data_IF_486435468689
#
_entry.id   IF_486435468689
#
_cell.length_a   1.000
_cell.length_b   1.000
_cell.length_c   1.000
_cell.angle_alpha   90.00
_cell.angle_beta   90.00
_cell.angle_gamma   90.00
#
_symmetry.space_group_name_H-M   'P 1'
#
loop_
_entity.id
_entity.type
_entity.pdbx_description
1 polymer ?
#
# COMPACT_ATOMS: atom_id res chain seq x y z
N UNK A 1 3.11 -0.08 -30.16
CA UNK A 1 4.07 0.42 -29.38
C UNK A 1 3.14 0.93 -27.83
N UNK A 2 4.27 0.64 -26.97
CA UNK A 2 3.87 0.37 -25.73
C UNK A 2 4.50 1.33 -25.33
N UNK A 3 4.47 3.11 -25.00
CA UNK A 3 5.01 3.87 -24.63
C UNK A 3 5.79 3.52 -23.19
N UNK A 4 7.23 4.19 -23.07
CA UNK A 4 8.01 4.13 -22.08
C UNK A 4 7.12 4.71 -20.85
N UNK A 5 6.17 5.09 -20.66
CA UNK A 5 5.95 6.38 -19.96
C UNK A 5 4.44 5.78 -18.66
N UNK A 6 4.23 4.77 -19.12
CA UNK A 6 2.92 4.35 -18.13
C UNK A 6 2.98 3.90 -16.97
N UNK A 7 4.43 3.85 -16.57
CA UNK A 7 5.04 3.88 -14.97
C UNK A 7 5.53 5.32 -14.29
N UNK A 8 5.24 5.94 -15.03
CA UNK A 8 5.84 7.11 -14.23
C UNK A 8 4.17 8.23 -13.99
N UNK A 9 3.38 7.99 -14.86
CA UNK A 9 2.26 8.38 -14.49
C UNK A 9 1.63 8.28 -13.31
N UNK A 10 2.24 8.07 -11.94
CA UNK A 10 1.58 8.39 -10.68
C UNK A 10 0.29 9.00 -10.50
N UNK A 11 -0.86 8.42 -9.80
CA UNK A 11 -1.61 9.20 -9.09
C UNK A 11 -1.60 8.87 -7.88
N UNK A 12 -1.68 9.96 -6.73
CA UNK A 12 -1.17 9.55 -5.45
C UNK A 12 -3.32 9.82 -5.09
N UNK A 13 -3.08 8.89 -4.02
CA UNK A 13 -4.51 9.32 -3.41
C UNK A 13 -3.91 9.02 -1.74
N UNK A 14 -4.31 10.40 -1.22
CA UNK A 14 -4.14 10.81 0.34
C UNK A 14 -5.08 9.80 1.27
N UNK A 15 -4.53 9.46 2.23
CA UNK A 15 -5.32 8.62 3.30
C UNK A 15 -4.50 9.49 4.54
N UNK A 16 -5.39 8.30 6.06
CA UNK A 16 -4.81 8.55 7.07
C UNK A 16 -5.86 8.23 7.45
N UNK A 17 -5.36 7.14 8.75
CA UNK A 17 -5.91 5.91 9.44
C UNK A 17 -5.94 6.59 10.74
N UNK A 18 -7.59 6.29 10.56
CA UNK A 18 -8.43 6.90 12.13
C UNK A 18 -8.51 5.57 13.51
N UNK A 19 -8.04 5.31 14.32
CA UNK A 19 -7.74 4.30 15.14
C UNK A 19 -8.87 4.47 16.46
N UNK A 20 -9.85 3.95 16.40
CA UNK A 20 -11.18 4.74 17.18
C UNK A 20 -10.96 3.55 18.63
N UNK A 21 -10.22 2.68 18.66
CA UNK A 21 -10.13 1.90 19.84
C UNK A 21 -8.96 2.12 20.20
N UNK A 22 -7.87 2.99 20.45
CA UNK A 22 -6.64 3.22 21.00
C UNK A 22 -6.81 4.67 21.53
N UNK A 23 -5.96 4.78 22.89
CA UNK A 23 -6.11 5.33 23.48
C UNK A 23 -5.66 6.80 23.08
N UNK A 24 -4.30 6.94 22.55
CA UNK A 24 -3.61 8.08 22.30
C UNK A 24 -3.24 7.84 20.97
N UNK A 25 -3.43 7.74 19.69
CA UNK A 25 -3.04 7.47 18.69
C UNK A 25 -2.44 8.75 17.76
N UNK A 26 -1.74 8.53 17.48
CA UNK A 26 -0.92 9.56 16.82
C UNK A 26 -0.03 9.32 15.35
N UNK A 27 0.14 9.67 14.65
CA UNK A 27 1.34 9.66 13.52
C UNK A 27 2.63 8.76 13.70
N UNK A 28 2.94 8.48 15.07
CA UNK A 28 4.02 8.05 15.22
C UNK A 28 3.68 6.72 16.71
N UNK A 29 2.62 6.67 17.00
CA UNK A 29 2.33 5.95 17.54
C UNK A 29 2.56 4.22 17.85
N UNK A 30 2.97 3.84 16.44
CA UNK A 30 4.05 2.62 15.90
C UNK A 30 5.23 3.04 15.10
N UNK A 31 6.03 4.25 15.28
CA UNK A 31 7.29 4.06 14.77
C UNK A 31 7.68 4.23 15.67
N UNK A 32 8.71 2.51 15.38
CA UNK A 32 9.58 1.81 16.12
C UNK A 32 9.57 0.49 16.27
N UNK A 33 10.16 0.05 17.90
CA UNK A 33 10.12 -1.20 18.60
C UNK A 33 9.07 -1.44 19.32
N UNK A 34 8.36 -0.69 19.84
CA UNK A 34 7.75 -0.31 21.03
C UNK A 34 6.14 0.03 20.59
N UNK A 35 5.39 -0.66 20.76
CA UNK A 35 3.83 -0.06 20.94
C UNK A 35 3.49 0.26 21.44
N UNK A 36 3.33 1.37 22.35
CA UNK A 36 3.03 2.62 23.46
C UNK A 36 1.65 2.89 23.02
N UNK A 37 0.94 2.30 22.81
CA UNK A 37 -0.55 2.92 23.29
C UNK A 37 -1.45 1.44 23.16
N UNK A 38 -2.60 1.55 24.23
CA UNK A 38 -3.62 0.73 24.85
C UNK A 38 -4.78 0.76 23.49
N UNK A 39 -4.93 -0.41 23.83
CA UNK A 39 -6.35 -0.71 22.94
C UNK A 39 -7.23 -1.23 23.61
N UNK A 40 -8.41 -0.48 23.17
CA UNK A 40 -9.93 -1.10 24.15
C UNK A 40 -10.60 -1.87 22.87
N UNK A 41 -10.01 -2.37 22.20
CA UNK A 41 -11.00 -2.65 20.71
C UNK A 41 -11.87 -4.34 21.26
N UNK A 42 -13.04 -4.07 21.18
CA UNK A 42 -13.71 -5.57 21.57
C UNK A 42 -12.99 -6.70 20.48
N UNK A 43 -12.52 -7.99 21.27
CA UNK A 43 -11.75 -8.80 20.99
C UNK A 43 -12.85 -10.62 21.27
N UNK A 44 -13.05 -11.09 20.45
CA UNK A 44 -13.50 -12.47 20.65
C UNK A 44 -12.88 -13.47 21.96
N UNK A 45 -11.79 -13.12 22.00
CA UNK A 45 -10.27 -14.00 22.69
C UNK A 45 -10.38 -13.41 24.45
N UNK A 46 -10.74 -12.17 24.41
CA UNK A 46 -10.44 -11.63 25.58
C UNK A 46 -12.27 -11.46 26.15
N UNK A 47 -12.07 -10.92 27.87
CA UNK A 47 -13.69 -10.79 28.20
C UNK A 47 -13.89 -9.50 28.13
N UNK A 48 -14.98 -9.10 27.71
CA UNK A 48 -15.34 -7.68 27.22
C UNK A 48 -14.42 -6.73 27.90
N UNK A 49 -14.30 -5.34 27.16
CA UNK A 49 -13.50 -4.49 28.04
C UNK A 49 -14.46 -3.44 28.97
N UNK A 50 -14.23 -3.26 29.87
CA UNK A 50 -14.93 -2.02 30.61
C UNK A 50 -14.19 -0.73 30.22
N UNK A 51 -14.71 0.59 30.58
CA UNK A 51 -13.49 1.54 30.95
C UNK A 51 -12.92 1.45 32.46
N UNK A 52 -13.18 0.49 33.09
CA UNK A 52 -12.25 0.34 34.01
C UNK A 52 -11.16 -0.47 34.28
N UNK A 53 -11.00 -1.70 33.02
CA UNK A 53 -10.46 -2.74 32.76
C UNK A 53 -8.86 -2.05 32.21
N UNK A 54 -7.54 -2.26 32.07
CA UNK A 54 -6.17 -1.81 31.84
C UNK A 54 -6.21 -1.79 30.26
N UNK A 55 -6.87 -2.54 29.62
CA UNK A 55 -7.03 -2.29 28.09
C UNK A 55 -5.68 -3.97 27.59
N UNK A 56 -5.49 -4.12 26.11
CA UNK A 56 -4.27 -4.80 25.80
C UNK A 56 -3.80 -3.92 24.50
N UNK A 57 -2.41 -4.48 24.71
CA UNK A 57 -1.51 -4.00 23.57
C UNK A 57 -1.95 -4.28 22.49
N UNK A 58 -2.51 -3.30 21.35
CA UNK A 58 -2.85 -3.16 20.07
C UNK A 58 -2.08 -3.99 19.36
N UNK A 59 -2.35 -5.41 19.00
CA UNK A 59 -1.87 -6.33 17.50
C UNK A 59 -2.70 -6.76 16.59
N UNK A 60 -2.17 -6.46 15.34
CA UNK A 60 -2.70 -6.43 13.96
C UNK A 60 -3.01 -7.75 13.77
N UNK A 61 -4.60 -7.97 13.08
CA UNK A 61 -5.24 -8.88 13.23
C UNK A 61 -5.81 -9.90 14.40
N UNK A 62 -5.65 -9.44 15.32
CA UNK A 62 -6.01 -9.77 16.23
C UNK A 62 -7.20 -8.93 16.80
N UNK A 63 -6.76 -7.17 16.84
CA UNK A 63 -6.97 -6.40 17.13
C UNK A 63 -7.82 -6.14 15.54
N UNK A 64 -8.94 -4.81 16.02
CA UNK A 64 -9.83 -4.12 15.27
C UNK A 64 -9.04 -3.61 14.39
N UNK A 65 -8.90 -3.26 13.09
CA UNK A 65 -7.85 -2.32 12.48
C UNK A 65 -8.37 -0.84 12.58
N UNK A 66 -7.38 0.07 11.77
CA UNK A 66 -7.92 1.55 12.10
C UNK A 66 -8.94 1.53 10.67
N UNK A 67 -9.79 2.45 10.99
CA UNK A 67 -10.19 3.17 9.84
C UNK A 67 -9.75 4.00 8.47
N UNK A 68 -9.96 3.42 7.43
CA UNK A 68 -9.19 4.09 6.38
C UNK A 68 -9.97 5.72 5.90
N UNK A 69 -9.37 6.67 6.19
CA UNK A 69 -10.47 7.80 5.52
C UNK A 69 -9.12 8.61 4.25
N UNK A 70 -10.35 8.63 3.02
CA UNK A 70 -9.33 9.22 1.75
C UNK A 70 -9.85 10.53 1.68
N UNK A 71 -9.05 11.26 1.04
CA UNK A 71 -9.00 12.63 0.79
C UNK A 71 -9.42 12.69 -0.25
N UNK A 72 -10.75 13.73 -0.62
CA UNK A 72 -10.91 13.95 -1.57
C UNK A 72 -10.26 14.53 -2.62
N UNK A 73 -10.17 15.02 -4.04
CA UNK A 73 -9.72 15.34 -5.28
C UNK A 73 -9.55 16.98 -4.97
N UNK A 74 -10.63 17.40 -4.07
CA UNK A 74 -10.45 18.93 -4.28
C UNK A 74 -9.46 19.56 -2.22
N UNK A 75 -8.96 18.50 -1.90
CA UNK A 75 -8.34 18.79 -1.02
C UNK A 75 -6.43 18.92 -1.08
N UNK A 76 -5.71 19.49 -0.53
CA UNK A 76 -3.84 19.89 -0.61
C UNK A 76 -3.97 17.95 -0.88
N UNK A 77 -2.99 17.74 -1.95
CA UNK A 77 -2.38 16.85 -2.21
C UNK A 77 -1.23 16.53 -2.23
N UNK A 78 -0.88 15.49 -1.16
CA UNK A 78 0.95 15.57 -1.00
C UNK A 78 1.10 14.21 -1.56
N UNK A 79 2.60 14.46 -2.14
CA UNK A 79 2.85 13.60 -3.41
C UNK A 79 4.31 13.06 -2.94
N UNK A 80 4.68 12.06 -2.81
CA UNK A 80 6.17 11.44 -2.54
C UNK A 80 7.36 12.29 -3.47
N UNK A 81 8.23 12.52 -2.71
CA UNK A 81 8.90 13.26 -3.44
C UNK A 81 10.44 12.38 -3.48
N UNK A 82 11.02 11.79 -2.29
CA UNK A 82 11.66 10.40 -1.94
C UNK A 82 11.40 9.57 -0.41
N UNK A 83 11.80 8.68 -0.27
CA UNK A 83 11.46 7.58 0.55
C UNK A 83 12.55 7.67 1.57
N UNK A 84 12.98 8.41 2.56
CA UNK A 84 13.51 8.44 3.74
C UNK A 84 13.83 8.22 5.19
N UNK A 85 14.31 6.99 5.16
CA UNK A 85 14.66 6.18 6.12
C UNK A 85 13.18 6.02 6.77
N UNK A 86 12.86 6.18 8.29
CA UNK A 86 11.54 6.22 8.83
C UNK A 86 10.86 7.65 8.66
N UNK A 87 10.84 8.16 7.51
CA UNK A 87 9.68 9.27 7.01
C UNK A 87 10.28 8.86 5.50
N UNK A 88 9.07 9.12 5.31
CA UNK A 88 8.52 9.62 3.70
C UNK A 88 8.78 11.21 3.30
N UNK A 89 9.44 11.88 2.67
CA UNK A 89 9.93 13.34 2.05
C UNK A 89 8.50 13.34 1.22
N UNK A 90 7.90 14.25 1.60
CA UNK A 90 6.26 14.13 1.02
C UNK A 90 6.88 16.16 0.48
N UNK A 91 5.95 16.29 -1.32
CA UNK A 91 5.45 17.78 -1.50
C UNK A 91 4.75 17.97 -1.66
N UNK A 92 4.14 19.03 -2.11
CA UNK A 92 2.75 19.11 -2.33
C UNK A 92 3.23 19.21 -3.89
N UNK A 93 1.75 18.86 -4.39
CA UNK A 93 1.34 18.49 -5.61
C UNK A 93 1.64 19.63 -6.75
N UNK A 94 2.10 19.22 -7.91
CA UNK A 94 2.33 19.93 -8.89
C UNK A 94 0.59 20.01 -9.65
N UNK A 95 0.14 21.46 -10.55
CA UNK A 95 -0.55 21.70 -11.05
C UNK A 95 -1.50 20.53 -11.70
N UNK A 96 -0.06 20.02 -12.41
CA UNK A 96 -0.96 18.49 -13.21
C UNK A 96 -1.10 17.51 -12.75
N UNK A 97 -0.35 17.10 -11.82
CA UNK A 97 -0.83 15.71 -10.89
C UNK A 97 -2.32 16.28 -10.03
N UNK A 98 -1.91 17.35 -9.16
CA UNK A 98 -3.62 18.04 -8.61
C UNK A 98 -5.02 17.75 -9.81
N UNK A 99 -4.60 18.34 -11.00
CA UNK A 99 -5.40 17.89 -11.99
C UNK A 99 -5.75 16.60 -12.28
N UNK A 100 -4.73 15.98 -12.26
CA UNK A 100 -5.30 14.10 -12.50
C UNK A 100 -6.08 13.61 -11.82
N UNK A 101 -5.32 13.88 -10.29
CA UNK A 101 -6.13 13.35 -9.05
C UNK A 101 -7.92 13.89 -8.98
N UNK A 102 -8.11 15.25 -10.13
CA UNK A 102 -9.58 15.38 -9.52
C UNK A 102 -10.01 14.69 -10.60
N UNK A 103 -9.97 13.91 -11.41
CA UNK A 103 -10.23 13.19 -12.78
C UNK A 103 -10.90 11.44 -11.82
N UNK A 104 -10.90 11.42 -10.59
CA UNK A 104 -10.99 10.46 -9.70
C UNK A 104 -11.71 10.69 -8.70
N UNK A 105 -13.03 10.34 -9.02
CA UNK A 105 -14.31 10.46 -7.95
C UNK A 105 -14.64 9.62 -8.25
N UNK A 106 -16.07 9.09 -6.95
CA UNK A 106 -16.97 8.52 -6.38
C UNK A 106 -17.76 8.82 -8.13
N UNK A 107 -18.01 9.33 -8.42
CA UNK A 107 -18.95 10.05 -9.79
C UNK A 107 -18.78 10.03 -11.13
N UNK A 108 -16.83 9.41 -11.07
CA UNK A 108 -16.12 9.82 -12.11
C UNK A 108 -16.21 8.37 -13.30
N UNK A 109 -16.08 9.00 -14.61
CA UNK A 109 -16.31 7.93 -15.75
C UNK A 109 -15.20 7.00 -15.23
N UNK A 110 -15.62 5.55 -15.29
CA UNK A 110 -14.66 4.09 -15.08
C UNK A 110 -13.53 4.32 -15.94
N UNK A 111 -13.27 4.77 -17.15
CA UNK A 111 -12.69 4.80 -18.37
C UNK A 111 -11.63 5.96 -17.47
N UNK A 112 -11.52 7.02 -16.66
CA UNK A 112 -11.15 7.92 -16.21
C UNK A 112 -9.88 7.03 -15.35
N UNK A 113 -10.00 5.98 -14.69
CA UNK A 113 -9.23 5.22 -14.29
C UNK A 113 -8.01 3.93 -14.86
N UNK A 114 -8.44 4.02 -16.05
CA UNK A 114 -7.22 3.13 -16.82
C UNK A 114 -6.15 3.84 -17.24
N UNK A 115 -5.90 5.45 -17.25
CA UNK A 115 -4.44 5.91 -17.64
C UNK A 115 -4.13 5.90 -16.69
N UNK A 116 -3.96 5.59 -15.03
CA UNK A 116 -3.47 5.75 -13.77
C UNK A 116 -2.77 4.81 -13.54
N UNK A 117 -1.60 4.93 -13.09
CA UNK A 117 -0.75 4.22 -11.75
C UNK A 117 -1.09 4.49 -10.60
N UNK A 118 -1.67 3.79 -9.64
CA UNK A 118 -2.40 4.55 -8.40
C UNK A 118 -1.22 4.17 -7.24
N UNK A 119 -0.75 5.09 -6.32
CA UNK A 119 -0.32 4.97 -5.31
C UNK A 119 -1.00 5.56 -4.06
N UNK A 120 -1.19 4.86 -2.93
CA UNK A 120 -1.74 5.14 -1.68
C UNK A 120 -0.82 5.87 -1.00
N UNK A 121 -0.96 7.03 -0.46
CA UNK A 121 0.23 7.91 0.74
C UNK A 121 -0.95 8.19 1.96
N UNK A 122 -0.14 7.75 3.38
CA UNK A 122 -0.22 8.83 4.34
C UNK A 122 0.73 9.47 4.83
N UNK A 123 0.77 10.41 4.85
CA UNK A 123 1.70 11.47 5.68
C UNK A 123 3.16 11.41 5.53
N UNK A 124 3.85 11.64 6.51
CA UNK A 124 5.16 11.49 6.08
C UNK A 124 5.89 9.82 6.76
N UNK A 125 4.85 9.02 7.22
CA UNK A 125 5.15 8.17 8.23
C UNK A 125 5.09 6.67 7.08
N UNK A 126 6.19 5.91 6.90
CA UNK A 126 6.15 5.02 6.07
C UNK A 126 5.15 3.77 6.53
N UNK A 127 4.28 3.62 5.69
CA UNK A 127 3.08 2.18 6.43
C UNK A 127 2.83 1.15 4.95
N UNK A 128 4.02 0.58 4.82
CA UNK A 128 3.94 -0.53 3.66
C UNK A 128 2.33 -1.44 3.62
N UNK A 129 2.69 -1.80 4.55
CA UNK A 129 0.84 -2.97 5.45
C UNK A 129 -0.11 -2.10 5.12
N UNK A 130 0.21 -0.93 5.76
CA UNK A 130 -1.22 0.09 5.76
C UNK A 130 -1.24 0.58 4.40
N UNK A 131 -0.37 0.66 3.23
CA UNK A 131 -1.08 0.87 2.01
C UNK A 131 -1.35 0.09 1.38
N UNK A 132 -0.69 -1.13 1.73
CA UNK A 132 -1.46 -2.32 0.72
C UNK A 132 -3.02 -2.47 2.25
N UNK A 133 -3.23 -2.22 3.49
CA UNK A 133 -4.58 -2.56 3.46
C UNK A 133 -5.54 -1.27 2.92
N UNK A 134 -4.87 -0.01 2.90
CA UNK A 134 -5.36 0.97 2.18
C UNK A 134 -5.76 1.03 1.07
N UNK A 135 -4.89 0.13 0.45
CA UNK A 135 -5.33 -0.32 -1.37
C UNK A 135 -6.16 -1.01 -1.50
N UNK A 136 -6.37 -2.01 -0.96
CA UNK A 136 -7.36 -2.89 -0.54
C UNK A 136 -8.67 -1.98 -0.27
N UNK A 137 -9.14 -1.50 0.88
CA UNK A 137 -10.06 -0.27 1.33
C UNK A 137 -10.06 0.61 -0.16
N UNK A 138 -9.48 0.74 -0.40
CA UNK A 138 -9.83 2.06 -1.64
C UNK A 138 -10.65 1.50 -2.85
N UNK A 139 -10.24 0.12 -2.92
CA UNK A 139 -10.69 -0.28 -4.34
C UNK A 139 -12.25 -1.20 -3.82
N UNK A 140 -12.31 -1.40 -2.70
CA UNK A 140 -13.58 -2.11 -2.15
C UNK A 140 -14.59 -0.90 -2.29
N UNK A 141 -14.23 0.57 -1.61
CA UNK A 141 -14.98 1.79 -1.94
C UNK A 141 -15.57 1.74 -3.07
N UNK A 142 -14.85 1.66 -4.25
CA UNK A 142 -15.14 1.79 -5.90
C UNK A 142 -16.43 0.74 -6.56
N UNK A 143 -16.99 1.53 -7.38
CA UNK A 143 -17.89 0.82 -8.36
C UNK A 143 -17.24 -0.38 -9.17
N UNK A 144 -18.05 -1.29 -8.82
CA UNK A 144 -17.46 -2.41 -9.66
C UNK A 144 -16.97 -2.13 -11.27
N UNK A 145 -17.42 -1.07 -11.95
CA UNK A 145 -16.95 -0.90 -13.26
C UNK A 145 -15.58 0.05 -13.41
N UNK A 146 -15.75 0.92 -11.90
CA UNK A 146 -14.23 1.94 -11.96
C UNK A 146 -13.46 0.62 -11.36
N UNK A 147 -13.42 -0.29 -11.02
CA UNK A 147 -12.34 -1.29 -10.19
C UNK A 147 -12.13 -2.02 -11.48
N UNK A 148 -12.94 -2.34 -12.64
CA UNK A 148 -12.24 -3.16 -13.72
C UNK A 148 -11.47 -2.37 -14.65
N UNK A 149 -11.40 -1.25 -14.77
CA UNK A 149 -10.70 -0.01 -15.33
C UNK A 149 -9.07 0.32 -15.05
N UNK A 150 -9.24 -0.50 -13.76
CA UNK A 150 -7.81 -0.11 -12.81
C UNK A 150 -6.88 -1.37 -13.62
N UNK A 151 -5.37 -0.59 -14.28
CA UNK A 151 -5.04 -1.58 -14.81
C UNK A 151 -3.63 -1.37 -13.73
N UNK A 152 -2.90 -0.40 -13.25
CA UNK A 152 -1.75 -0.31 -12.86
C UNK A 152 -1.79 0.19 -11.13
N UNK A 153 -0.86 -0.18 -10.19
CA UNK A 153 -1.05 -0.19 -8.93
C UNK A 153 0.35 -0.03 -8.19
N UNK A 154 0.81 0.86 -7.69
CA UNK A 154 2.28 1.10 -6.89
C UNK A 154 1.74 0.76 -5.59
N UNK A 155 2.87 0.65 -4.78
CA UNK A 155 3.13 0.24 -3.74
C UNK A 155 4.65 0.42 -3.05
N UNK A 156 4.93 1.01 -2.31
CA UNK A 156 6.27 1.62 -1.95
C UNK A 156 6.81 -0.05 -0.92
N UNK A 157 7.87 -0.19 -0.79
CA UNK A 157 8.07 -1.21 0.18
C UNK A 157 9.81 -1.05 0.51
N UNK A 158 9.05 -0.43 2.06
CA UNK A 158 10.19 0.03 3.07
C UNK A 158 10.66 -1.08 4.12
N UNK A 159 11.45 -1.24 4.53
CA UNK A 159 11.57 -2.07 5.56
C UNK A 159 11.29 -1.35 7.38
N UNK A 160 10.57 0.03 7.08
CA UNK A 160 10.65 0.50 7.88
C UNK A 160 8.92 0.96 8.37
N UNK A 161 8.24 -0.29 7.61
CA UNK A 161 6.57 -0.75 7.63
C UNK A 161 6.45 -0.46 9.77
N UNK A 162 6.28 0.35 10.40
CA UNK A 162 6.04 0.42 11.79
C UNK A 162 5.64 -0.55 12.40
N UNK A 163 6.33 -1.12 13.69
CA UNK A 163 5.86 -2.33 14.42
C UNK A 163 4.96 -3.51 13.75
N UNK A 164 5.77 -4.52 12.92
CA UNK A 164 5.53 -5.25 12.80
C UNK A 164 6.30 -6.32 12.71
N UNK A 165 5.76 -7.62 12.76
CA UNK A 165 6.76 -8.91 12.69
C UNK A 165 5.92 -9.14 11.09
N UNK A 166 7.28 -9.69 10.15
CA UNK A 166 7.75 -9.68 8.90
C UNK A 166 6.07 -10.86 8.33
N UNK A 167 5.46 -11.91 9.18
CA UNK A 167 4.67 -12.27 9.19
C UNK A 167 2.81 -11.50 8.71
N UNK A 168 3.40 -10.14 9.62
CA UNK A 168 1.64 -9.50 9.36
C UNK A 168 1.93 -8.43 7.72
N UNK A 169 3.25 -8.65 7.79
CA UNK A 169 3.36 -7.90 6.15
C UNK A 169 2.64 -8.53 5.02
N UNK A 170 3.48 -10.32 5.50
CA UNK A 170 2.78 -11.19 4.08
C UNK A 170 1.94 -11.41 4.10
N UNK A 171 1.03 -11.42 5.49
CA UNK A 171 -0.77 -11.51 5.26
C UNK A 171 -1.56 -10.26 4.77
N UNK A 172 -0.93 -9.49 4.84
CA UNK A 172 -1.21 -7.59 4.02
C UNK A 172 -0.83 -8.28 2.68
N UNK A 173 0.28 -8.29 2.15
CA UNK A 173 0.90 -8.61 0.60
C UNK A 173 -0.62 -9.63 0.40
N UNK A 174 -0.28 -10.81 0.69
CA UNK A 174 -1.33 -11.90 0.50
C UNK A 174 -2.80 -11.51 0.20
N UNK A 175 -3.28 -11.10 1.42
CA UNK A 175 -5.19 -10.31 1.10
C UNK A 175 -5.20 -9.54 0.11
N UNK A 176 -4.40 -8.35 -0.40
CA UNK A 176 -4.18 -7.23 -1.79
C UNK A 176 -4.10 -8.58 -2.42
N UNK A 177 -2.70 -8.90 -3.14
CA UNK A 177 -2.67 -9.72 -3.62
C UNK A 177 -3.86 -10.95 -4.49
N UNK A 178 -4.37 -11.71 -3.15
CA UNK A 178 -5.92 -12.61 -3.52
C UNK A 178 -6.92 -11.12 -3.82
N UNK A 179 -7.06 -10.41 -3.02
CA UNK A 179 -8.15 -8.92 -3.48
C UNK A 179 -8.20 -8.99 -5.11
N UNK A 180 -7.00 -7.95 -5.82
CA UNK A 180 -7.03 -8.10 -6.81
C UNK A 180 -7.00 -9.10 -7.82
N UNK A 181 -6.83 -10.23 -7.77
CA UNK A 181 -6.82 -11.64 -8.32
C UNK A 181 -8.57 -11.53 -8.44
N UNK A 182 -9.17 -11.41 -7.67
CA UNK A 182 -10.75 -11.14 -7.46
C UNK A 182 -11.51 -10.85 -7.86
N UNK A 183 -10.81 -9.64 -8.08
CA UNK A 183 -12.61 -8.10 -8.50
C UNK A 183 -11.22 -7.23 -9.15
N UNK A 184 -10.02 -7.55 -9.81
CA UNK A 184 -9.94 -6.50 -10.97
C UNK A 184 -9.36 -7.22 -12.19
N UNK A 185 -9.99 -7.51 -12.93
CA UNK A 185 -9.76 -8.60 -13.85
C UNK A 185 -9.15 -7.16 -15.34
N UNK A 186 -9.29 -6.32 -15.56
CA UNK A 186 -8.36 -5.39 -16.02
C UNK A 186 -7.13 -5.01 -15.14
N UNK A 187 -6.69 -6.07 -14.62
CA UNK A 187 -5.40 -5.31 -13.79
C UNK A 187 -4.40 -6.30 -14.80
N UNK A 188 -3.39 -5.70 -14.64
CA UNK A 188 -2.32 -6.09 -15.63
C UNK A 188 -0.89 -5.15 -15.08
N UNK A 189 -0.56 -4.57 -14.24
CA UNK A 189 0.92 -4.17 -13.62
C UNK A 189 0.81 -3.71 -12.11
N UNK A 190 1.56 -4.77 -11.27
CA UNK A 190 1.65 -4.24 -9.91
C UNK A 190 3.26 -3.61 -9.94
N UNK A 191 3.46 -2.68 -9.53
CA UNK A 191 4.78 -1.61 -9.50
C UNK A 191 5.55 -1.58 -8.26
N UNK A 192 6.30 -2.82 -8.09
CA UNK A 192 6.84 -2.45 -6.55
C UNK A 192 8.24 -1.58 -6.43
N UNK A 193 7.96 -0.44 -5.52
CA UNK A 193 9.30 0.30 -5.54
C UNK A 193 10.36 0.00 -3.94
N UNK A 194 10.92 -0.52 -4.31
CA UNK A 194 12.02 -0.89 -3.08
C UNK A 194 12.93 -0.03 -2.97
N UNK A 195 12.81 0.82 -1.72
CA UNK A 195 13.63 1.95 -1.14
C UNK A 195 14.11 1.80 0.04
N UNK A 196 15.96 2.15 0.08
CA UNK A 196 16.80 2.26 1.20
C UNK A 196 16.89 0.20 1.49
N UNK A 197 16.89 0.37 3.10
CA UNK A 197 17.35 -0.94 3.57
C UNK A 197 15.99 -2.09 3.07
N UNK A 198 15.24 -2.14 2.07
CA UNK A 198 13.79 -2.38 1.86
C UNK A 198 13.84 -4.13 1.51
N UNK A 199 15.47 -4.40 1.37
CA UNK A 199 15.85 -5.47 0.99
C UNK A 199 15.54 -6.72 1.89
N UNK A 200 15.52 -6.51 3.13
CA UNK A 200 14.73 -7.47 4.04
C UNK A 200 13.44 -7.54 4.19
N UNK A 201 12.45 -7.29 2.97
CA UNK A 201 11.24 -7.49 2.68
C UNK A 201 10.68 -8.40 1.34
N UNK A 202 11.83 -8.65 0.67
CA UNK A 202 12.04 -9.87 -0.62
C UNK A 202 10.77 -10.96 -0.11
N UNK A 203 11.24 -11.43 0.52
CA UNK A 203 10.16 -12.70 1.51
C UNK A 203 8.80 -11.92 1.14
N UNK A 204 8.92 -10.88 1.55
CA UNK A 204 7.42 -10.41 1.83
C UNK A 204 6.46 -10.54 0.82
N UNK A 205 7.39 -9.78 -0.34
CA UNK A 205 6.77 -9.42 -1.41
C UNK A 205 6.37 -10.62 -2.34
N UNK A 206 7.10 -11.76 -1.98
CA UNK A 206 7.04 -12.73 -3.07
C UNK A 206 5.38 -13.60 -3.04
N UNK A 207 4.75 -12.91 -1.76
CA UNK A 207 3.37 -13.07 -1.91
C UNK A 207 2.50 -12.32 -3.11
N UNK A 208 3.35 -11.88 -3.69
CA UNK A 208 2.64 -11.20 -4.79
C UNK A 208 2.75 -12.21 -6.49
N UNK A 209 3.49 -12.86 -6.06
CA UNK A 209 3.98 -14.18 -7.35
C UNK A 209 2.37 -14.82 -7.65
N UNK A 210 1.22 -14.76 -6.68
CA UNK A 210 -0.19 -15.01 -7.37
C UNK A 210 -1.02 -14.33 -8.50
N UNK A 211 -0.52 -12.51 -8.56
CA UNK A 211 -0.95 -12.28 -9.32
C UNK A 211 -0.58 -12.70 -11.00
N UNK A 212 0.57 -13.30 -11.05
CA UNK A 212 0.81 -14.21 -12.78
C UNK A 212 -0.64 -15.21 -12.99
N UNK A 213 -1.44 -15.74 -11.85
CA UNK A 213 -2.82 -16.33 -12.59
C UNK A 213 -3.23 -15.45 -13.37
N UNK A 214 -3.50 -14.02 -13.04
CA UNK A 214 -3.94 -13.12 -14.15
C UNK A 214 -3.26 -13.09 -15.76
N UNK A 215 -4.44 -13.18 -16.63
CA UNK A 215 -3.20 -13.39 -17.85
C UNK A 215 -2.84 -11.85 -18.03
N UNK A 216 -1.78 -11.84 -19.16
CA UNK A 216 -0.90 -10.41 -19.18
C UNK A 216 -0.34 -10.01 -18.35
N UNK A 217 -0.65 -10.27 -17.30
CA UNK A 217 -0.19 -9.18 -15.48
C UNK A 217 1.43 -9.55 -15.18
N UNK A 218 1.89 -8.56 -15.16
CA UNK A 218 3.53 -8.06 -14.28
C UNK A 218 3.69 -7.38 -13.68
N UNK A 219 5.06 -7.80 -12.97
CA UNK A 219 5.49 -7.00 -11.62
C UNK A 219 6.62 -6.41 -12.31
N UNK A 220 6.47 -4.88 -11.96
CA UNK A 220 7.76 -4.37 -12.24
C UNK A 220 8.11 -3.99 -11.06
N UNK A 221 9.30 -3.93 -10.70
CA UNK A 221 10.29 -3.93 -9.84
C UNK A 221 11.29 -2.92 -9.64
N UNK A 222 11.06 -1.42 -9.10
CA UNK A 222 12.11 -0.05 -9.50
C UNK A 222 12.83 -0.17 -8.15
N UNK A 223 14.38 -0.16 -8.50
CA UNK A 223 15.28 -0.16 -7.30
C UNK A 223 15.67 1.69 -7.14
N UNK A 224 15.80 2.49 -6.39
CA UNK A 224 15.56 3.54 -6.31
C UNK A 224 17.27 3.57 -6.05
N UNK A 225 17.96 2.75 -5.37
CA UNK A 225 19.32 3.23 -4.63
C UNK A 225 20.28 3.29 -6.19
N UNK A 226 19.19 2.70 -7.02
CA UNK A 226 20.16 3.46 -8.98
C UNK A 226 19.33 3.40 -9.81
N UNK A 227 19.17 4.45 -10.37
CA UNK A 227 18.34 5.34 -11.54
C UNK A 227 18.37 4.40 -12.20
N UNK A 228 18.91 3.36 -12.47
CA UNK A 228 18.94 2.61 -13.94
C UNK A 228 18.33 1.24 -13.84
N UNK A 229 17.73 0.58 -13.02
CA UNK A 229 17.61 -0.29 -12.13
C UNK A 229 15.76 -0.97 -12.65
N UNK A 230 15.26 -1.14 -13.57
CA UNK A 230 13.89 -1.52 -13.35
C UNK A 230 13.85 -2.84 -14.53
N UNK A 231 13.78 -3.96 -13.46
CA UNK A 231 13.71 -5.29 -13.53
C UNK A 231 11.68 -5.79 -13.46
N UNK A 232 11.44 -6.12 -15.00
CA UNK A 232 9.89 -6.31 -15.39
C UNK A 232 10.42 -8.14 -14.90
N UNK A 233 9.32 -8.69 -14.49
CA UNK A 233 9.00 -10.38 -14.00
C UNK A 233 7.51 -10.28 -15.06
N UNK A 234 7.24 -11.11 -15.95
CA UNK A 234 6.14 -11.84 -16.74
C UNK A 234 5.43 -13.28 -15.87
N UNK A 235 6.49 -14.10 -15.45
CA UNK A 235 6.08 -14.72 -14.37
C UNK A 235 6.31 -14.89 -12.93
N UNK A 236 5.77 -16.23 -12.74
CA UNK A 236 5.91 -16.12 -11.20
C UNK A 236 6.87 -16.80 -11.05
N UNK A 237 7.90 -17.67 -12.14
CA UNK A 237 9.12 -18.40 -11.49
C UNK A 237 10.39 -17.01 -11.80
N UNK A 238 10.23 -16.00 -12.91
CA UNK A 238 11.10 -15.35 -12.40
C UNK A 238 11.07 -14.21 -11.79
N UNK A 239 10.42 -14.41 -11.07
CA UNK A 239 9.94 -12.78 -10.60
C UNK A 239 10.23 -13.85 -8.65
N UNK A 240 10.28 -15.14 -8.38
CA UNK A 240 10.36 -15.72 -7.52
C UNK A 240 12.11 -15.59 -7.49
N UNK A 241 12.78 -16.26 -8.94
CA UNK A 241 14.20 -16.09 -8.85
C UNK A 241 14.65 -15.17 -8.45
N UNK A 242 14.13 -13.83 -8.90
CA UNK A 242 14.64 -12.25 -8.52
C UNK A 242 14.34 -12.03 -6.62
N UNK A 243 13.66 -12.63 -6.46
CA UNK A 243 13.52 -12.30 -4.79
C UNK A 243 14.63 -13.60 -3.97
N UNK A 244 14.78 -14.35 -4.39
CA UNK A 244 15.70 -15.78 -4.09
C UNK A 244 16.84 -15.13 -4.40
N UNK A 245 17.37 -14.25 -5.29
CA UNK A 245 18.98 -14.19 -5.57
C UNK A 245 18.95 -13.01 -4.54
N UNK A 246 18.12 -12.02 -4.35
CA UNK A 246 18.21 -10.44 -3.75
C UNK A 246 17.75 -11.00 -2.54
N UNK A 247 17.57 -11.91 -1.69
CA UNK A 247 17.22 -12.73 -0.18
C UNK A 247 18.53 -13.03 0.31
N UNK A 248 19.29 -13.31 -0.74
CA UNK A 248 20.61 -13.99 -0.30
C UNK A 248 22.00 -12.78 -0.38
N UNK A 249 21.53 -11.93 -0.85
CA UNK A 249 22.58 -10.77 -0.87
C UNK A 249 22.69 -9.54 0.61
#
# INVERSE_FOLDING_TARGET
MSHPSELDDITTINYTLHWPYLENPSNTTFVGHSQIDICRCPRPDLPPQDELEPGHIYTRYKCLGPEVLFKSGDEELWVLQEAHGPINMLRPATAEEAERRKQIHDDANPTAYQRHNFILLTGPCPRGRYQAYATQKWLEGLSTSARQNISSLSLLVQPYEEDCLEYFIKQAYTELAKYLLQHLSGFKTLCLHFWNDGWRLWTAVAEFSIIFNMADAKIVIRNDRSFEGCSVCEDSSAFLGLINEMGEA
#
